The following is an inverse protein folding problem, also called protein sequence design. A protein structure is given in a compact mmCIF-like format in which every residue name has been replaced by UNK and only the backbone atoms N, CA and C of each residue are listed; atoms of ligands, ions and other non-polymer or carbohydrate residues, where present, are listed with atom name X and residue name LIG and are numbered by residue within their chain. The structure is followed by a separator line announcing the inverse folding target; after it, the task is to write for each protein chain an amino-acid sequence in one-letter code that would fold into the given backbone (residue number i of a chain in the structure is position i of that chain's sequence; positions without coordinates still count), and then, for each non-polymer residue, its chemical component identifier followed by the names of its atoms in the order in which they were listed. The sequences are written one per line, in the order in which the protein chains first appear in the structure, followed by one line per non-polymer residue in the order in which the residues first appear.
data_IF_256144799333
#
_entry.id   IF_256144799333
#
_cell.length_a   1.000
_cell.length_b   1.000
_cell.length_c   1.000
_cell.angle_alpha   90.00
_cell.angle_beta   90.00
_cell.angle_gamma   90.00
#
_symmetry.space_group_name_H-M   'P 1'
#
loop_
_entity.id
_entity.type
_entity.pdbx_description
1 polymer ?
#
# COMPACT_ATOMS: atom_id res chain seq x y z
N UNK A 1 -14.18 -19.25 -2.71
CA UNK A 1 -13.09 -18.88 -1.05
C UNK A 1 -13.55 -19.28 -0.68
N UNK A 2 -12.67 -19.84 0.32
CA UNK A 2 -12.61 -20.75 1.78
C UNK A 2 -11.99 -20.17 2.82
N UNK A 3 -12.79 -20.13 3.98
CA UNK A 3 -11.96 -19.89 5.20
C UNK A 3 -12.10 -20.66 6.13
N UNK A 4 -11.08 -21.48 6.65
CA UNK A 4 -11.21 -22.73 7.68
C UNK A 4 -11.91 -24.04 7.18
N UNK A 5 -11.81 -23.62 5.86
CA UNK A 5 -12.61 -25.14 4.86
C UNK A 5 -13.97 -24.95 4.97
N UNK A 6 -14.36 -24.08 5.22
CA UNK A 6 -15.98 -23.77 4.71
C UNK A 6 -15.87 -22.65 3.45
N UNK A 7 -17.04 -22.83 2.39
CA UNK A 7 -17.18 -21.83 1.60
C UNK A 7 -17.59 -20.04 2.10
N UNK A 8 -17.31 -19.71 1.77
CA UNK A 8 -17.45 -17.84 2.15
C UNK A 8 -19.38 -18.06 1.75
N UNK A 9 -19.59 -18.31 0.95
CA UNK A 9 -21.26 -18.10 0.59
C UNK A 9 -21.80 -18.90 1.41
N UNK A 10 -21.80 -19.85 2.44
CA UNK A 10 -21.78 -20.33 3.61
C UNK A 10 -22.20 -19.51 4.83
N UNK A 11 -21.30 -18.62 5.34
CA UNK A 11 -20.94 -17.17 5.86
C UNK A 11 -22.60 -16.26 5.51
N UNK A 12 -22.96 -15.56 6.91
CA UNK A 12 -23.54 -14.44 6.80
C UNK A 12 -22.98 -13.36 6.48
N UNK A 13 -22.81 -12.51 5.93
CA UNK A 13 -22.21 -11.22 5.44
C UNK A 13 -21.76 -10.66 6.99
N UNK A 14 -22.41 -10.49 8.08
CA UNK A 14 -22.18 -9.94 9.29
C UNK A 14 -21.00 -10.65 9.96
N UNK A 15 -21.48 -11.88 10.35
CA UNK A 15 -20.15 -12.91 10.72
C UNK A 15 -18.83 -12.80 9.60
N UNK A 16 -18.58 -12.48 8.55
CA UNK A 16 -17.47 -12.29 7.37
C UNK A 16 -16.89 -10.89 8.29
N UNK A 17 -17.63 -9.89 7.57
CA UNK A 17 -16.91 -8.57 8.08
C UNK A 17 -16.89 -8.44 9.84
N UNK A 18 -17.21 -9.19 10.97
CA UNK A 18 -16.89 -9.07 11.84
C UNK A 18 -15.48 -9.72 12.07
N UNK A 19 -14.85 -10.97 11.45
CA UNK A 19 -13.38 -11.60 11.36
C UNK A 19 -12.46 -10.98 10.30
N UNK A 20 -12.94 -9.88 9.59
CA UNK A 20 -11.93 -9.33 8.91
C UNK A 20 -11.76 -7.81 9.08
N UNK A 21 -10.94 -7.39 9.61
CA UNK A 21 -10.10 -6.01 9.50
C UNK A 21 -9.97 -5.47 7.75
N UNK A 22 -10.21 -4.96 7.50
CA UNK A 22 -9.64 -3.87 5.92
C UNK A 22 -9.30 -3.04 5.94
N UNK A 23 -7.73 -2.62 5.74
CA UNK A 23 -7.41 -1.39 6.09
C UNK A 23 -6.91 -0.94 4.31
N UNK A 24 -7.72 -0.22 3.60
CA UNK A 24 -7.47 0.55 2.20
C UNK A 24 -6.60 1.15 1.89
N UNK A 25 -6.29 1.08 0.86
CA UNK A 25 -5.27 2.21 0.06
C UNK A 25 -5.42 3.45 0.18
N UNK A 26 -6.70 4.00 -0.03
CA UNK A 26 -7.00 5.23 0.03
C UNK A 26 -8.30 5.60 1.78
N UNK A 27 -7.34 6.04 2.35
CA UNK A 27 -7.82 6.26 3.71
C UNK A 27 -9.28 6.84 3.78
N UNK A 28 -10.46 6.89 3.73
CA UNK A 28 -11.55 7.51 4.44
C UNK A 28 -11.60 8.20 5.77
N UNK A 29 -11.58 9.23 5.97
CA UNK A 29 -12.08 9.82 7.70
C UNK A 29 -13.70 10.62 7.30
N UNK A 30 -13.97 10.34 8.36
CA UNK A 30 -15.59 10.95 8.60
C UNK A 30 -15.55 12.31 9.54
N UNK A 31 -16.32 12.64 8.59
CA UNK A 31 -16.77 14.67 9.78
C UNK A 31 -17.01 14.10 10.94
N UNK A 32 -16.13 13.66 11.69
CA UNK A 32 -16.18 13.25 13.53
C UNK A 32 -14.72 13.39 14.21
N UNK A 33 -14.91 13.17 15.27
CA UNK A 33 -13.64 13.62 16.19
C UNK A 33 -12.81 12.11 16.24
N UNK A 34 -11.45 12.78 15.97
CA UNK A 34 -10.55 11.31 16.00
C UNK A 34 -10.95 10.11 17.00
N UNK A 35 -11.69 10.11 17.96
CA UNK A 35 -12.30 9.56 18.82
C UNK A 35 -13.09 8.79 17.94
N UNK A 36 -14.15 9.40 17.48
CA UNK A 36 -15.38 8.22 17.10
C UNK A 36 -14.80 8.24 15.52
N UNK A 37 -14.20 8.55 15.07
CA UNK A 37 -13.25 7.95 13.84
C UNK A 37 -12.28 6.70 13.62
N UNK A 38 -11.96 6.26 14.88
CA UNK A 38 -11.04 5.19 15.49
C UNK A 38 -12.44 4.13 15.82
N UNK A 39 -13.09 4.70 16.78
CA UNK A 39 -14.30 3.83 17.45
C UNK A 39 -15.52 3.08 16.78
N UNK A 40 -15.93 4.11 15.55
CA UNK A 40 -16.46 3.49 13.90
C UNK A 40 -16.18 1.57 14.31
N UNK A 41 -14.93 1.13 14.17
CA UNK A 41 -15.17 -0.14 13.82
C UNK A 41 -15.68 -1.14 15.32
N UNK A 42 -15.69 -0.38 16.67
CA UNK A 42 -16.11 -1.24 17.86
C UNK A 42 -17.09 -0.18 18.44
N UNK A 43 -18.27 0.43 18.15
CA UNK A 43 -19.01 1.33 18.79
C UNK A 43 -19.08 1.19 20.40
N UNK A 44 -19.20 0.10 20.96
CA UNK A 44 -18.80 0.06 22.84
C UNK A 44 -17.52 0.17 23.27
N UNK A 45 -16.61 0.31 22.20
CA UNK A 45 -15.13 0.54 22.99
C UNK A 45 -15.17 2.04 23.65
N UNK A 46 -14.19 1.67 24.95
CA UNK A 46 -14.01 2.96 25.84
C UNK A 46 -12.50 3.46 25.38
N UNK A 47 -12.78 5.06 25.79
CA UNK A 47 -11.55 5.72 25.63
C UNK A 47 -10.34 5.57 25.64
N UNK A 48 -10.33 4.53 27.00
CA UNK A 48 -9.07 3.85 27.33
C UNK A 48 -8.62 2.65 25.99
N UNK A 49 -9.82 1.50 25.80
CA UNK A 49 -9.31 0.99 24.32
C UNK A 49 -8.76 1.82 23.29
N UNK A 50 -9.59 2.64 22.97
CA UNK A 50 -9.09 3.88 21.58
C UNK A 50 -7.91 4.15 21.80
N UNK A 51 -7.51 4.63 23.32
CA UNK A 51 -5.67 4.99 23.49
C UNK A 51 -4.98 4.17 23.30
N UNK A 52 -5.19 2.53 23.51
CA UNK A 52 -4.30 1.70 23.32
C UNK A 52 -4.20 1.44 22.21
N UNK A 53 -5.61 1.45 20.88
CA UNK A 53 -5.57 0.73 19.46
C UNK A 53 -4.47 2.01 18.56
N UNK A 54 -5.00 3.51 19.14
CA UNK A 54 -4.05 4.89 19.05
C UNK A 54 -2.45 4.53 19.58
N UNK A 55 -2.21 3.83 20.51
CA UNK A 55 -0.44 3.42 20.64
C UNK A 55 -0.14 2.53 20.14
N UNK A 56 -0.79 1.50 19.86
CA UNK A 56 -0.55 0.24 19.27
C UNK A 56 -0.57 0.55 17.36
N UNK A 57 -0.95 1.56 16.87
CA UNK A 57 -0.87 2.48 15.47
C UNK A 57 -0.07 3.12 15.84
N UNK A 58 0.86 3.94 16.54
CA UNK A 58 1.73 5.05 16.63
C UNK A 58 1.22 6.68 16.09
N UNK A 59 -0.16 6.38 16.44
CA UNK A 59 -1.23 7.10 16.40
C UNK A 59 -1.06 8.46 17.39
N UNK A 60 -0.69 8.04 18.72
CA UNK A 60 -0.89 8.31 20.15
C UNK A 60 -0.51 9.73 20.32
N UNK A 61 0.57 9.73 19.73
CA UNK A 61 1.79 10.82 19.90
C UNK A 61 1.52 12.61 19.28
N UNK A 62 0.81 12.16 18.06
CA UNK A 62 0.81 13.01 17.40
C UNK A 62 -0.78 13.50 17.70
N UNK A 63 -1.92 12.41 17.81
CA UNK A 63 -3.10 13.00 18.47
C UNK A 63 -3.17 13.50 19.82
N UNK A 64 -2.43 13.87 20.48
CA UNK A 64 -1.93 14.24 21.98
C UNK A 64 -1.30 15.44 21.93
N UNK A 65 -0.59 15.93 20.04
CA UNK A 65 -0.28 17.42 20.07
C UNK A 65 -1.03 18.18 19.76
N UNK A 66 -2.18 17.46 19.08
CA UNK A 66 -3.51 18.41 18.85
C UNK A 66 -4.25 19.03 19.98
N UNK A 67 -4.57 20.37 20.27
CA UNK A 67 -5.41 21.04 20.62
C UNK A 67 -6.72 20.90 21.63
N UNK A 68 -7.49 19.46 21.02
CA UNK A 68 -8.75 19.05 21.56
C UNK A 68 -7.92 17.20 21.32
N UNK A 69 -7.00 17.10 21.16
CA UNK A 69 -6.84 15.44 21.46
C UNK A 69 -7.56 14.42 20.85
N UNK A 70 -7.68 13.70 20.86
CA UNK A 70 -8.79 12.71 20.86
C UNK A 70 -10.53 13.10 20.29
N UNK A 71 -10.39 14.21 20.90
CA UNK A 71 -12.12 15.72 20.75
C UNK A 71 -11.55 16.38 19.42
N UNK A 72 -10.25 16.40 18.84
CA UNK A 72 -10.42 16.79 17.37
C UNK A 72 -11.19 16.88 16.73
N UNK A 73 -12.29 17.34 16.21
CA UNK A 73 -12.67 17.47 15.07
C UNK A 73 -12.41 17.22 13.76
N UNK A 74 -12.36 16.29 13.23
CA UNK A 74 -12.19 16.35 11.54
C UNK A 74 -13.19 16.72 10.25
N UNK A 75 -12.65 17.63 9.82
CA UNK A 75 -13.43 17.73 8.43
C UNK A 75 -13.70 16.77 7.63
N UNK A 76 -14.18 16.94 6.30
CA UNK A 76 -14.56 16.19 5.38
C UNK A 76 -13.19 15.36 5.09
N UNK A 77 -13.06 14.46 4.72
CA UNK A 77 -11.89 13.77 3.99
C UNK A 77 -10.62 13.26 5.06
N UNK A 78 -10.94 13.97 6.29
CA UNK A 78 -9.61 14.58 7.34
C UNK A 78 -9.04 15.35 6.96
N UNK A 79 -9.20 16.52 6.57
CA UNK A 79 -8.61 17.73 6.03
C UNK A 79 -8.06 18.21 7.22
N UNK A 80 -6.43 18.47 7.31
CA UNK A 80 -5.52 19.37 8.06
C UNK A 80 -4.69 17.99 8.75
N UNK A 81 -4.68 16.66 8.17
CA UNK A 81 -3.99 15.60 8.27
C UNK A 81 -3.07 15.12 7.12
N UNK A 82 -1.91 15.28 7.82
CA UNK A 82 -1.41 14.52 6.33
C UNK A 82 -1.95 13.12 6.31
N UNK A 83 -0.89 12.40 5.15
CA UNK A 83 -1.27 10.68 4.45
C UNK A 83 -0.96 10.02 5.83
N UNK A 84 -0.11 10.18 6.22
CA UNK A 84 0.77 9.37 7.52
C UNK A 84 0.00 9.32 8.23
N UNK A 85 -0.82 10.46 9.00
CA UNK A 85 -1.53 10.42 10.31
C UNK A 85 -3.05 9.75 9.98
N UNK A 86 -3.58 10.44 9.04
CA UNK A 86 -4.94 9.41 8.39
C UNK A 86 -4.75 7.88 8.31
N UNK A 87 -3.30 7.21 7.86
CA UNK A 87 -3.18 5.99 7.54
C UNK A 87 -2.99 5.31 9.10
N UNK A 88 -2.40 5.96 10.15
CA UNK A 88 -2.26 5.29 11.37
C UNK A 88 -3.67 5.62 12.06
N UNK A 89 -4.38 6.78 11.67
CA UNK A 89 -5.75 6.55 12.24
C UNK A 89 -6.76 5.27 11.63
N UNK A 90 -6.42 5.15 10.27
CA UNK A 90 -7.21 3.32 9.83
C UNK A 90 -6.51 2.60 10.33
N UNK A 91 -4.98 2.35 10.75
CA UNK A 91 -4.73 1.41 11.71
C UNK A 91 -4.95 1.14 12.86
N UNK A 92 -5.28 2.36 13.64
CA UNK A 92 -6.19 2.17 14.92
C UNK A 92 -7.36 1.55 14.78
N UNK A 93 -8.60 1.96 13.91
CA UNK A 93 -9.44 0.87 13.62
C UNK A 93 -9.36 0.13 13.20
N UNK A 94 -8.27 -0.71 12.64
CA UNK A 94 -8.18 -2.22 12.61
C UNK A 94 -7.57 -2.58 13.79
N UNK A 95 -6.95 -2.31 14.67
CA UNK A 95 -6.22 -2.87 15.68
C UNK A 95 -7.56 -2.35 17.11
N UNK A 96 -8.08 -1.87 16.75
CA UNK A 96 -9.59 -2.01 17.73
C UNK A 96 -10.11 -3.13 17.55
N UNK A 97 -10.88 -3.37 16.69
CA UNK A 97 -11.71 -3.99 15.92
C UNK A 97 -11.15 -5.70 16.16
N UNK A 98 -10.18 -5.34 16.66
CA UNK A 98 -9.26 -7.02 16.88
C UNK A 98 -9.99 -7.89 16.13
N UNK A 99 -9.63 -8.52 14.97
CA UNK A 99 -9.98 -9.04 13.93
C UNK A 99 -9.01 -10.58 14.13
N UNK A 100 -9.24 -11.85 13.54
CA UNK A 100 -8.98 -12.74 12.85
C UNK A 100 -8.02 -12.68 11.72
N UNK A 101 -8.54 -11.98 10.78
CA UNK A 101 -7.52 -11.76 9.38
C UNK A 101 -7.55 -10.19 9.66
N UNK A 102 -6.60 -9.34 9.03
CA UNK A 102 -6.31 -8.31 8.71
C UNK A 102 -5.92 -8.38 7.01
N UNK A 103 -6.43 -7.43 6.28
CA UNK A 103 -6.62 -7.10 4.83
C UNK A 103 -5.76 -5.85 4.81
N UNK A 104 -4.27 -5.94 3.77
CA UNK A 104 -3.98 -4.29 3.93
C UNK A 104 -3.79 -4.28 2.80
N UNK A 105 -4.57 -3.47 1.59
CA UNK A 105 -4.74 -3.02 0.49
C UNK A 105 -3.45 -2.09 -0.41
N UNK A 106 -2.60 -2.06 -0.31
CA UNK A 106 -1.68 -1.20 -0.63
C UNK A 106 -1.60 0.17 0.21
N UNK A 107 -2.35 0.09 1.49
CA UNK A 107 -2.53 0.96 2.75
C UNK A 107 -1.03 2.02 2.71
N UNK A 108 -0.25 1.87 2.34
CA UNK A 108 1.40 2.51 2.67
C UNK A 108 1.65 2.96 1.48
N UNK A 109 1.00 2.97 0.81
CA UNK A 109 1.30 3.29 -0.75
C UNK A 109 1.66 5.12 -1.32
N UNK A 110 1.06 5.82 -0.73
CA UNK A 110 1.02 7.28 -0.03
C UNK A 110 2.44 7.73 1.07
N UNK A 111 2.89 6.89 1.43
CA UNK A 111 3.81 6.98 2.43
C UNK A 111 5.03 6.84 2.00
N UNK A 112 6.08 7.92 2.25
CA UNK A 112 7.91 7.77 2.30
C UNK A 112 8.20 6.40 2.55
N UNK A 113 9.12 5.94 2.20
CA UNK A 113 9.66 4.61 2.55
C UNK A 113 10.16 4.22 3.52
N UNK A 114 10.49 5.54 4.87
CA UNK A 114 11.02 5.31 6.07
C UNK A 114 9.81 4.71 6.96
N UNK A 115 9.00 5.76 6.60
CA UNK A 115 7.67 5.53 7.42
C UNK A 115 6.91 4.47 7.12
N UNK A 116 6.75 3.95 5.82
CA UNK A 116 6.05 2.91 5.49
C UNK A 116 6.66 1.06 5.96
N UNK A 117 8.29 1.67 5.97
CA UNK A 117 9.02 0.04 6.81
C UNK A 117 8.33 -0.02 8.54
N UNK A 118 8.56 1.71 9.00
CA UNK A 118 8.36 1.77 10.20
C UNK A 118 6.85 1.18 10.94
N UNK A 119 6.05 1.55 10.07
CA UNK A 119 4.33 0.70 9.88
C UNK A 119 4.23 -0.48 9.65
N UNK A 120 5.09 -1.13 9.13
CA UNK A 120 4.98 -2.84 8.81
C UNK A 120 5.78 -3.22 10.12
N UNK A 121 6.40 -2.89 10.43
CA UNK A 121 7.39 -3.55 11.38
C UNK A 121 6.57 -3.40 12.30
N UNK A 122 5.66 -2.37 12.70
CA UNK A 122 4.88 -2.39 13.85
C UNK A 122 3.74 -3.13 13.53
N UNK A 123 2.74 -3.55 12.41
CA UNK A 123 1.99 -4.20 12.27
C UNK A 123 2.46 -5.88 12.40
N UNK A 124 3.68 -6.69 12.00
CA UNK A 124 4.01 -7.82 12.00
C UNK A 124 4.41 -7.63 13.53
N UNK A 125 5.08 -6.64 14.39
CA UNK A 125 5.29 -7.29 15.66
C UNK A 125 3.56 -7.37 16.81
N UNK A 126 2.76 -6.85 16.24
CA UNK A 126 1.64 -6.65 16.97
C UNK A 126 0.48 -7.34 16.03
N UNK A 127 0.61 -8.13 15.16
CA UNK A 127 -0.36 -9.08 14.55
C UNK A 127 0.53 -10.68 14.61
N UNK A 128 1.41 -10.64 15.31
CA UNK A 128 1.85 -12.12 15.05
C UNK A 128 1.43 -13.34 15.18
N UNK A 129 0.45 -12.89 15.86
CA UNK A 129 -0.92 -14.38 16.52
C UNK A 129 -2.00 -14.19 14.94
N UNK A 130 -1.91 -13.33 14.08
CA UNK A 130 -2.98 -13.19 13.49
C UNK A 130 -2.90 -13.89 12.02
N UNK A 131 -3.47 -13.83 11.20
CA UNK A 131 -3.64 -13.60 9.89
C UNK A 131 -3.85 -12.64 8.90
N UNK A 132 -2.97 -12.35 8.02
CA UNK A 132 -2.41 -11.31 7.30
C UNK A 132 -2.79 -11.77 6.02
N UNK A 133 -3.39 -10.28 5.20
CA UNK A 133 -3.53 -10.64 3.44
C UNK A 133 -2.69 -9.50 3.47
N UNK A 134 -1.62 -9.19 2.59
CA UNK A 134 -0.85 -7.75 2.02
C UNK A 134 -1.18 -7.78 0.47
N UNK A 135 -1.50 -6.70 0.08
CA UNK A 135 -1.01 -6.34 -1.30
C UNK A 135 -0.44 -5.25 -1.50
N UNK A 136 0.51 -5.57 -1.72
CA UNK A 136 1.79 -4.37 -1.85
C UNK A 136 2.56 -4.28 -3.42
N UNK A 137 3.07 -2.75 -3.68
CA UNK A 137 3.59 -2.65 -4.56
C UNK A 137 5.13 -2.97 -4.26
N UNK A 138 5.77 -2.43 -2.94
CA UNK A 138 7.02 -2.83 -2.68
C UNK A 138 7.44 -3.83 -1.95
N UNK A 139 8.31 -4.14 -2.64
CA UNK A 139 8.14 -5.78 -2.05
C UNK A 139 8.84 -5.96 -0.87
N UNK A 140 9.66 -5.02 -0.44
CA UNK A 140 10.07 -4.89 1.00
C UNK A 140 9.47 -5.11 2.13
N UNK A 141 7.94 -4.23 1.56
CA UNK A 141 6.90 -4.36 2.91
C UNK A 141 6.61 -6.32 3.08
N UNK A 142 6.69 -7.05 1.97
CA UNK A 142 6.09 -8.48 1.87
C UNK A 142 7.25 -9.38 1.78
N UNK A 143 8.46 -8.97 2.82
CA UNK A 143 9.68 -9.68 2.06
C UNK A 143 9.91 -10.72 3.69
N UNK A 144 9.24 -10.95 4.66
CA UNK A 144 8.96 -11.40 5.70
C UNK A 144 7.39 -12.42 5.60
N UNK A 145 6.88 -12.24 4.71
CA UNK A 145 5.59 -12.91 4.73
C UNK A 145 6.13 -14.61 4.44
N UNK A 146 5.12 -15.02 5.61
CA UNK A 146 5.38 -17.08 4.97
C UNK A 146 5.25 -17.32 3.51
N UNK A 147 4.05 -16.47 2.82
CA UNK A 147 3.67 -17.51 1.57
C UNK A 147 3.99 -15.25 0.22
N UNK A 148 4.68 -15.45 -0.44
CA UNK A 148 4.36 -14.64 -1.58
C UNK A 148 3.35 -15.41 -2.82
N UNK A 149 2.49 -14.68 -3.55
CA UNK A 149 1.85 -14.95 -4.46
C UNK A 149 2.13 -13.85 -5.64
N UNK A 150 2.61 -14.14 -6.64
CA UNK A 150 3.32 -13.29 -7.85
C UNK A 150 1.94 -13.62 -8.49
N UNK A 151 1.47 -12.41 -8.95
CA UNK A 151 0.08 -11.81 -10.12
C UNK A 151 0.08 -11.45 -11.29
N UNK A 152 0.17 -12.40 -12.46
CA UNK A 152 0.46 -11.45 -13.42
C UNK A 152 -1.31 -11.87 -14.34
N UNK A 153 -1.61 -10.86 -14.92
CA UNK A 153 -2.95 -10.78 -15.98
C UNK A 153 -3.74 -11.70 -15.27
N UNK A 154 -3.94 -11.58 -13.81
CA UNK A 154 -5.18 -12.19 -13.37
C UNK A 154 -4.41 -13.58 -12.83
N UNK A 155 -3.59 -14.18 -13.15
CA UNK A 155 -3.35 -15.47 -12.62
C UNK A 155 -1.94 -15.53 -11.93
N UNK A 156 -2.38 -16.50 -10.87
CA UNK A 156 -0.73 -16.38 -10.02
C UNK A 156 0.21 -17.65 -11.13
N UNK A 157 1.33 -16.47 -11.26
CA UNK A 157 2.35 -17.08 -12.06
C UNK A 157 3.68 -17.51 -11.40
N UNK A 158 3.67 -16.96 -9.94
CA UNK A 158 4.77 -17.38 -8.58
C UNK A 158 4.30 -18.07 -7.45
N UNK A 159 4.80 -18.81 -6.41
CA UNK A 159 4.21 -18.43 -5.43
C UNK A 159 5.29 -19.16 -4.91
N UNK A 160 5.69 -18.61 -3.47
CA UNK A 160 7.21 -19.29 -2.26
C UNK A 160 6.90 -17.76 -1.12
N UNK A 161 7.95 -18.48 -0.91
CA UNK A 161 8.71 -17.31 0.11
C UNK A 161 9.91 -16.35 -0.77
N UNK A 162 10.25 -15.48 -0.16
CA UNK A 162 11.07 -14.18 -1.02
C UNK A 162 12.25 -15.08 -1.41
N UNK A 163 13.20 -15.94 -0.37
CA UNK A 163 14.22 -16.85 -0.98
C UNK A 163 14.37 -17.59 -2.10
N UNK A 164 12.83 -18.29 -1.67
CA UNK A 164 12.44 -19.48 -2.80
C UNK A 164 12.61 -18.78 -4.00
N UNK A 165 11.66 -17.85 -3.99
CA UNK A 165 11.48 -16.61 -5.32
C UNK A 165 12.81 -16.04 -6.00
N UNK A 166 13.39 -15.36 -5.20
CA UNK A 166 14.48 -15.18 -5.23
C UNK A 166 15.56 -16.22 -6.47
N UNK A 167 15.41 -17.41 -5.84
CA UNK A 167 16.56 -18.48 -6.43
C UNK A 167 16.11 -19.26 -7.73
N UNK A 168 14.61 -19.09 -7.72
CA UNK A 168 13.79 -19.47 -8.95
C UNK A 168 13.62 -18.04 -10.25
N UNK A 169 14.79 -17.07 -9.58
CA UNK A 169 15.47 -16.08 -11.20
C UNK A 169 13.50 -15.64 -12.28
N UNK A 170 12.51 -16.15 -11.80
CA UNK A 170 11.47 -15.67 -12.64
C UNK A 170 10.74 -14.16 -12.14
N UNK A 171 9.53 -13.96 -12.37
CA UNK A 171 8.91 -12.63 -12.28
C UNK A 171 9.36 -11.79 -11.24
N UNK A 172 9.09 -12.61 -9.95
CA UNK A 172 9.28 -12.53 -8.92
C UNK A 172 11.03 -11.37 -8.86
N UNK A 173 12.12 -12.28 -9.30
CA UNK A 173 13.74 -11.81 -8.79
C UNK A 173 13.77 -10.60 -10.00
N UNK A 174 13.05 -10.42 -11.16
CA UNK A 174 13.16 -9.66 -12.11
C UNK A 174 12.18 -7.67 -11.24
N UNK A 175 11.40 -7.95 -10.61
CA UNK A 175 10.74 -7.18 -10.16
C UNK A 175 11.28 -6.72 -9.03
N UNK A 176 11.89 -7.62 -7.58
CA UNK A 176 13.02 -7.38 -6.66
C UNK A 176 13.76 -6.57 -7.68
N UNK A 177 15.08 -7.03 -7.99
CA UNK A 177 15.90 -6.50 -8.91
C UNK A 177 15.49 -4.67 -9.22
N UNK A 178 13.80 -4.68 -10.01
CA UNK A 178 14.20 -3.28 -10.49
C UNK A 178 13.61 -2.65 -9.67
N UNK A 179 13.34 -2.94 -8.32
CA UNK A 179 12.99 -2.10 -7.67
C UNK A 179 14.06 -1.85 -6.04
N UNK A 180 15.42 -2.49 -6.24
CA UNK A 180 16.55 -2.39 -5.60
C UNK A 180 17.72 -1.48 -6.40
N UNK A 181 17.16 -1.20 -7.96
CA UNK A 181 17.74 -0.24 -9.10
C UNK A 181 18.73 -1.11 -9.46
N UNK A 182 19.13 -2.79 -9.39
CA UNK A 182 19.84 -3.25 -9.95
C UNK A 182 19.82 -3.30 -11.39
N UNK A 183 18.75 -3.67 -11.77
CA UNK A 183 18.48 -3.09 -13.41
C UNK A 183 17.98 -1.84 -13.64
N UNK A 184 19.31 -1.21 -13.98
CA UNK A 184 18.53 -0.27 -14.90
C UNK A 184 17.87 -0.33 -16.32
N UNK A 185 16.36 0.00 -16.07
CA UNK A 185 16.06 -0.44 -17.70
C UNK A 185 16.97 0.28 -18.97
N UNK A 186 17.45 -0.79 -19.76
CA UNK A 186 18.11 -0.56 -21.00
C UNK A 186 17.01 0.41 -21.53
N UNK A 187 17.89 1.90 -21.48
CA UNK A 187 17.55 2.86 -22.27
C UNK A 187 17.12 1.89 -23.88
N UNK A 188 16.09 1.79 -24.61
CA UNK A 188 15.71 1.68 -25.98
C UNK A 188 16.84 2.54 -26.78
N UNK A 189 17.86 1.95 -27.00
CA UNK A 189 18.69 3.13 -27.99
C UNK A 189 17.44 3.53 -29.08
N UNK A 190 17.48 4.83 -29.22
CA UNK A 190 16.80 5.17 -30.27
C UNK A 190 17.09 4.57 -31.78
N UNK A 191 16.52 4.00 -32.34
CA UNK A 191 16.81 3.44 -33.72
C UNK A 191 17.64 4.27 -34.80
N UNK A 192 18.47 4.12 -35.31
CA UNK A 192 19.92 5.04 -36.04
C UNK A 192 18.56 5.67 -36.76
N UNK A 193 18.71 7.05 -36.49
CA UNK A 193 18.52 7.76 -37.37
C UNK A 193 19.14 7.78 -39.21
N UNK A 194 18.20 6.96 -40.19
CA UNK A 194 18.69 7.29 -41.31
C UNK A 194 19.61 8.76 -41.71
N UNK A 195 20.90 8.78 -41.57
CA UNK A 195 21.35 9.91 -42.82
C UNK A 195 20.57 10.03 -44.24
N UNK A 196 19.88 11.29 -44.05
CA UNK A 196 19.35 11.71 -45.22
C UNK A 196 20.49 11.61 -45.87
N UNK A 197 20.92 11.45 -47.22
CA UNK A 197 21.86 11.82 -48.49
C UNK A 197 21.15 13.63 -48.60
N UNK A 198 21.97 14.17 -48.22
CA UNK A 198 22.13 15.32 -48.93
C UNK A 198 22.18 15.51 -50.51
N UNK A 199 21.24 15.83 -51.48
CA UNK A 199 21.65 15.60 -53.15
C UNK A 199 21.62 17.26 -53.06
N UNK A 200 22.92 17.25 -53.41
CA UNK A 200 23.78 18.90 -53.82
C UNK A 200 23.24 18.98 -54.98
N UNK A 201 21.54 19.65 -55.76
CA UNK A 201 21.66 19.60 -57.19
C UNK A 201 22.50 21.21 -57.40
N UNK A 202 23.43 20.91 -58.45
CA UNK A 202 24.07 21.56 -58.78
C UNK A 202 23.10 22.33 -60.14
N UNK A 203 22.90 23.82 -59.91
CA UNK A 203 21.97 24.26 -61.04
C UNK A 203 22.96 26.09 -61.40
N UNK A 204 23.75 25.38 -62.47
CA UNK A 204 24.31 26.35 -62.80
C UNK A 204 23.63 27.08 -64.23
N UNK A 205 23.35 28.92 -63.79
CA UNK A 205 23.07 29.79 -65.01
C UNK A 205 22.03 30.54 -65.15
N UNK A 206 22.08 31.58 -65.20
CA UNK A 206 22.02 32.96 -66.31
C UNK A 206 21.03 33.99 -65.59
N UNK A 207 21.84 34.47 -65.91
CA UNK A 207 21.51 36.23 -65.75
C UNK A 207 20.40 36.62 -66.89
N UNK A 208 19.85 37.37 -66.89
CA UNK A 208 18.63 38.15 -67.83
C UNK A 208 18.31 39.60 -66.90
N UNK A 209 19.21 40.59 -67.85
CA UNK A 209 18.31 41.84 -67.56
C UNK A 209 17.24 42.00 -67.69
N UNK A 210 16.31 42.32 -67.30
CA UNK A 210 16.00 44.17 -67.26
C UNK A 210 15.27 44.78 -66.57
#
# INVERSE_FOLDING_TARGET
ISVNGVDLDEYSNASVRRCISYVPQNVELFSKTIFENIRISRPEATLDQVREAAKKADAHEFIRKLPLQYNTYLEEAGNGLSGGEKQRIALARAFLKDSSLYIFDESTSSLDFGTENTIFDMIYNQLADRSMLIVAHRLSTIRDCDLILVMDHGQIVERGTHDELLAKQGKYYELWNLQQGIFRRKKEEPAPVASAAVVEDDDDGEAMTY
#
